data_IF_518724560593
#
_entry.id   IF_518724560593
#
_cell.length_a   1.000
_cell.length_b   1.000
_cell.length_c   1.000
_cell.angle_alpha   90.00
_cell.angle_beta   90.00
_cell.angle_gamma   90.00
#
_symmetry.space_group_name_H-M   'P 1'
#
loop_
_entity.id
_entity.type
_entity.pdbx_description
1 polymer ?
#
# COMPACT_ATOMS: atom_id res chain seq x y z
N UNK A 1 -18.26 -13.18 -0.07
CA UNK A 1 -17.19 -12.86 -0.99
C UNK A 1 -16.49 -12.93 0.70
N UNK A 2 -15.28 -13.81 0.21
CA UNK A 2 -14.19 -14.11 1.25
C UNK A 2 -13.28 -13.30 1.36
N UNK A 3 -13.17 -12.52 2.81
CA UNK A 3 -11.61 -11.40 3.03
C UNK A 3 -10.71 -11.99 3.73
N UNK A 4 -9.51 -12.27 2.84
CA UNK A 4 -8.58 -13.22 3.80
C UNK A 4 -7.56 -12.17 4.36
N UNK A 5 -7.43 -12.26 5.57
CA UNK A 5 -6.43 -12.09 5.79
C UNK A 5 -4.53 -12.44 6.10
N UNK A 6 -3.73 -11.75 5.14
CA UNK A 6 -2.35 -12.41 4.49
C UNK A 6 -1.48 -11.79 5.88
N UNK A 7 -0.91 -12.80 6.16
CA UNK A 7 0.25 -12.47 6.94
C UNK A 7 1.90 -12.29 6.06
N UNK A 8 2.26 -11.21 6.41
CA UNK A 8 3.30 -10.57 5.26
C UNK A 8 4.78 -10.76 6.09
N UNK A 9 5.39 -11.21 5.32
CA UNK A 9 7.14 -11.19 6.20
C UNK A 9 7.72 -9.46 7.02
N UNK A 10 8.52 -10.19 7.91
CA UNK A 10 8.97 -8.93 8.47
C UNK A 10 10.20 -8.10 7.62
N UNK A 11 10.09 -6.98 7.77
CA UNK A 11 11.14 -5.76 7.08
C UNK A 11 10.20 -5.45 5.84
N UNK A 12 11.38 -5.85 4.83
CA UNK A 12 10.86 -5.01 3.25
C UNK A 12 11.03 -6.80 2.42
N UNK A 13 9.98 -6.24 1.88
CA UNK A 13 9.64 -7.50 1.07
C UNK A 13 9.08 -7.03 -0.65
N UNK A 14 9.75 -7.21 -2.02
CA UNK A 14 9.40 -7.04 -3.28
C UNK A 14 8.65 -8.43 -3.52
N UNK A 15 7.70 -7.85 -4.64
CA UNK A 15 7.42 -8.48 -5.18
C UNK A 15 7.26 -7.69 -6.96
N UNK A 16 7.60 -8.25 -7.96
CA UNK A 16 7.75 -8.06 -9.38
C UNK A 16 6.96 -8.54 -9.87
N UNK A 17 5.86 -9.04 -10.53
CA UNK A 17 4.85 -9.80 -11.28
C UNK A 17 3.79 -8.88 -12.14
N UNK A 18 3.62 -9.72 -13.08
CA UNK A 18 2.33 -9.37 -13.87
C UNK A 18 1.08 -9.02 -12.89
N UNK A 19 0.69 -8.04 -12.96
CA UNK A 19 -0.54 -7.81 -12.34
C UNK A 19 -1.63 -8.67 -12.47
N UNK A 20 -2.70 -9.21 -11.33
CA UNK A 20 -3.71 -10.10 -11.48
C UNK A 20 -5.07 -9.61 -10.45
N UNK A 21 -6.16 -10.15 -11.33
CA UNK A 21 -7.10 -10.07 -10.34
C UNK A 21 -7.19 -10.33 -8.72
N UNK A 22 -7.01 -9.97 -7.62
CA UNK A 22 -6.83 -10.27 -6.29
C UNK A 22 -8.47 -10.17 -5.53
N UNK A 23 -8.62 -10.82 -5.07
CA UNK A 23 -9.51 -10.70 -3.96
C UNK A 23 -9.32 -9.38 -2.94
N UNK A 24 -10.53 -9.25 -2.22
CA UNK A 24 -10.91 -8.35 -1.09
C UNK A 24 -9.47 -8.98 0.14
N UNK A 25 -8.78 -8.79 0.68
CA UNK A 25 -7.91 -8.94 1.38
C UNK A 25 -7.18 -7.29 2.43
N UNK A 26 -6.66 -7.75 3.66
CA UNK A 26 -5.66 -6.83 4.33
C UNK A 26 -4.84 -7.21 4.86
N UNK A 27 -3.72 -6.65 5.40
CA UNK A 27 -2.69 -6.91 6.41
C UNK A 27 -1.64 -5.75 6.54
N UNK A 28 -0.72 -6.15 8.00
CA UNK A 28 -0.17 -5.13 8.83
C UNK A 28 0.54 -4.11 8.17
N UNK A 29 1.75 -4.61 6.96
CA UNK A 29 2.37 -4.17 6.18
C UNK A 29 1.90 -3.20 5.35
N UNK A 30 2.64 -2.06 5.20
CA UNK A 30 2.31 -0.65 4.40
C UNK A 30 2.41 -1.25 2.72
N UNK A 31 1.40 -1.16 2.13
CA UNK A 31 1.71 -1.74 1.01
C UNK A 31 2.11 -0.66 -0.29
N UNK A 32 2.91 -0.48 -1.13
CA UNK A 32 3.58 0.59 -2.48
C UNK A 32 2.63 -0.75 -3.66
N UNK A 33 2.41 0.34 -4.61
CA UNK A 33 2.12 -0.22 -5.54
C UNK A 33 2.58 0.79 -6.80
N UNK A 34 3.21 0.58 -8.18
CA UNK A 34 4.23 1.02 -8.55
C UNK A 34 3.84 0.61 -10.14
N UNK A 35 2.48 1.15 -11.08
CA UNK A 35 2.27 0.49 -11.82
C UNK A 35 3.82 0.92 -13.46
N UNK A 36 4.03 -0.58 -13.53
CA UNK A 36 5.63 -0.59 -14.53
C UNK A 36 5.11 -0.50 -16.07
N UNK A 37 3.82 -1.23 -16.37
CA UNK A 37 3.71 -1.26 -17.55
C UNK A 37 2.02 -1.85 -17.50
N UNK A 38 0.94 -1.18 -18.66
CA UNK A 38 -0.35 -1.67 -18.60
C UNK A 38 -0.97 -0.68 -17.42
N UNK A 39 -2.03 -1.63 -17.18
CA UNK A 39 -3.17 -0.50 -15.85
C UNK A 39 -3.74 -1.48 -14.97
N UNK A 40 -3.76 -0.85 -13.67
CA UNK A 40 -4.10 -1.83 -12.35
C UNK A 40 -5.32 -1.44 -11.94
N UNK A 41 -6.40 -1.41 -11.34
CA UNK A 41 -7.54 -0.98 -10.84
C UNK A 41 -6.78 -1.66 -9.07
N UNK A 42 -6.86 -0.62 -8.50
CA UNK A 42 -6.97 -0.41 -6.82
C UNK A 42 -8.30 -0.21 -6.30
N UNK A 43 -8.87 -1.24 -5.53
CA UNK A 43 -9.97 -1.14 -4.40
C UNK A 43 -9.44 -0.80 -3.35
N UNK A 44 -10.11 0.22 -2.67
CA UNK A 44 -10.16 0.61 -1.49
C UNK A 44 -11.47 0.95 -0.81
N UNK A 45 -11.66 0.33 0.13
CA UNK A 45 -13.25 0.28 1.14
C UNK A 45 -14.62 0.15 -0.53
N UNK A 46 -15.10 1.01 -0.75
CA UNK A 46 -16.22 0.71 -1.62
C UNK A 46 -15.53 1.73 -3.63
N UNK A 47 -14.42 2.16 -3.15
CA UNK A 47 -14.40 2.96 -4.17
C UNK A 47 -13.19 1.98 -5.21
N UNK A 48 -13.13 2.40 -6.42
CA UNK A 48 -12.00 1.86 -7.50
C UNK A 48 -11.59 2.84 -8.10
N UNK A 49 -9.55 2.90 -8.02
CA UNK A 49 -8.72 3.94 -8.07
C UNK A 49 -8.04 3.17 -9.72
N UNK A 50 -8.28 3.76 -11.19
CA UNK A 50 -7.44 3.40 -11.82
C UNK A 50 -6.14 4.14 -11.74
N UNK A 51 -5.02 3.23 -12.11
CA UNK A 51 -4.08 3.41 -11.77
C UNK A 51 -3.05 3.23 -13.95
N UNK A 52 -2.25 3.74 -13.74
CA UNK A 52 -1.28 3.98 -15.34
C UNK A 52 0.02 3.62 -15.04
N UNK A 53 0.38 2.94 -15.73
CA UNK A 53 2.16 3.05 -16.02
C UNK A 53 2.69 4.31 -15.73
N UNK A 54 3.45 4.24 -14.58
CA UNK A 54 4.07 5.71 -14.07
C UNK A 54 3.23 5.80 -12.55
N UNK A 55 1.97 5.35 -12.16
CA UNK A 55 1.62 6.00 -11.30
C UNK A 55 2.30 5.05 -9.92
N UNK A 56 1.85 5.61 -8.82
CA UNK A 56 2.02 5.23 -7.75
C UNK A 56 0.93 5.22 -7.07
N UNK A 57 0.43 4.02 -5.69
CA UNK A 57 -0.38 4.34 -4.98
C UNK A 57 -0.02 3.63 -3.65
N UNK A 58 -0.60 3.95 -2.33
CA UNK A 58 0.09 3.43 -1.16
C UNK A 58 -1.43 2.86 -0.25
N UNK A 59 -1.22 1.67 0.57
CA UNK A 59 -2.42 0.93 1.19
C UNK A 59 -1.88 1.33 2.58
N UNK A 60 -2.17 1.83 3.62
CA UNK A 60 -1.80 1.99 4.71
C UNK A 60 -2.43 0.72 5.68
N UNK A 61 -1.31 0.07 6.52
CA UNK A 61 -1.87 -1.50 7.59
C UNK A 61 -3.30 -1.35 7.75
N UNK A 62 -4.34 -2.59 7.78
CA UNK A 62 -5.21 -3.18 7.97
C UNK A 62 -5.97 -2.21 7.58
N UNK A 63 -5.67 -1.67 5.94
CA UNK A 63 -7.00 -1.01 5.05
C UNK A 63 -7.42 -2.09 3.94
N UNK A 64 -8.49 -2.71 4.16
CA UNK A 64 -9.33 -3.85 3.08
C UNK A 64 -8.95 -3.44 2.09
N UNK A 65 -8.51 -3.91 0.97
CA UNK A 65 -7.49 -3.42 -0.98
C UNK A 65 -8.65 -4.91 -1.20
N UNK A 66 -8.43 -5.16 -2.57
CA UNK A 66 -7.94 -5.77 -3.93
C UNK A 66 -7.66 -5.07 -5.17
N UNK A 67 -7.55 -5.80 -5.89
CA UNK A 67 -6.88 -5.39 -7.14
C UNK A 67 -7.82 -6.50 -8.44
N UNK A 68 -8.01 -5.41 -9.29
CA UNK A 68 -8.63 -5.80 -10.56
C UNK A 68 -8.08 -5.29 -11.82
N UNK A 69 -7.84 -6.10 -13.21
CA UNK A 69 -7.88 -6.30 -13.88
C UNK A 69 -7.88 -6.00 -15.42
N UNK A 70 -8.35 -5.25 -16.06
CA UNK A 70 -9.23 -4.87 -17.20
C UNK A 70 -8.67 -5.13 -18.38
N UNK A 71 -8.20 -6.24 -19.23
CA UNK A 71 -7.80 -6.07 -20.42
C UNK A 71 -6.64 -6.55 -21.09
N UNK A 72 -5.95 -7.26 -21.81
CA UNK A 72 -4.25 -7.18 -21.99
C UNK A 72 -3.46 -8.11 -21.39
N UNK A 73 -2.55 -8.95 -21.88
CA UNK A 73 -1.65 -9.55 -20.84
C UNK A 73 -0.14 -8.91 -20.43
N UNK A 74 -0.44 -7.62 -20.44
CA UNK A 74 0.89 -7.02 -20.21
C UNK A 74 0.78 -6.19 -19.08
N UNK A 75 -0.12 -6.62 -18.39
CA UNK A 75 -0.53 -5.00 -16.93
C UNK A 75 0.77 -6.08 -15.77
N UNK A 76 1.86 -4.73 -15.43
CA UNK A 76 3.09 -5.36 -14.55
C UNK A 76 2.94 -4.47 -13.51
N UNK A 77 3.56 -4.62 -12.69
CA UNK A 77 3.19 -3.56 -11.17
C UNK A 77 5.04 -4.26 -10.67
N UNK A 78 5.03 -3.24 -9.67
CA UNK A 78 6.35 -3.43 -8.28
C UNK A 78 5.27 -3.30 -7.41
N UNK A 79 5.17 -4.50 -6.40
CA UNK A 79 4.21 -4.24 -5.20
C UNK A 79 5.42 -4.58 -4.10
N UNK A 80 5.51 -3.52 -3.33
CA UNK A 80 6.64 -2.97 -2.22
C UNK A 80 5.59 -3.53 -0.87
N UNK A 81 6.00 -4.00 0.43
CA UNK A 81 5.58 -4.41 1.51
C UNK A 81 6.79 -4.02 2.19
N UNK A 82 6.26 -2.99 3.10
CA UNK A 82 6.94 -2.51 4.58
C UNK A 82 6.13 -2.33 5.50
N UNK A 83 7.39 -3.66 6.77
CA UNK A 83 6.48 -3.52 7.74
C UNK A 83 6.64 -2.07 8.77
N UNK A 84 5.55 -1.57 9.12
CA UNK A 84 5.20 -0.23 9.92
C UNK A 84 6.56 0.22 10.90
N UNK A 85 7.42 -0.70 11.20
CA UNK A 85 8.39 -0.43 12.19
C UNK A 85 9.59 0.16 11.81
N UNK A 86 9.96 0.47 10.07
CA UNK A 86 10.62 0.93 9.41
C UNK A 86 10.32 2.64 9.23
N UNK A 87 9.06 2.78 9.69
CA UNK A 87 8.92 4.34 10.01
C UNK A 87 8.01 4.76 11.27
N UNK A 88 9.23 4.98 11.94
CA UNK A 88 8.82 5.11 13.51
C UNK A 88 8.45 6.29 14.01
N UNK A 89 8.66 7.29 13.17
CA UNK A 89 7.97 8.55 13.40
C UNK A 89 6.45 8.84 12.84
N UNK A 90 6.16 7.85 12.08
CA UNK A 90 4.44 7.83 11.74
C UNK A 90 3.94 6.58 12.22
N UNK A 91 4.64 5.88 12.86
CA UNK A 91 3.98 4.65 13.32
C UNK A 91 2.37 4.71 13.82
N UNK A 92 2.11 5.60 14.78
CA UNK A 92 1.17 5.91 15.25
C UNK A 92 0.06 6.55 14.20
N UNK A 93 0.03 7.89 13.42
CA UNK A 93 -0.23 8.21 12.37
C UNK A 93 -0.69 6.81 11.14
N UNK A 94 0.04 6.38 10.82
CA UNK A 94 -0.34 4.80 10.15
C UNK A 94 -0.94 4.04 10.47
N UNK A 95 -1.09 4.04 11.71
CA UNK A 95 -2.78 3.47 12.16
C UNK A 95 -3.92 4.05 12.19
N UNK A 96 -3.76 5.47 12.52
CA UNK A 96 -4.98 6.20 13.20
C UNK A 96 -5.60 6.88 11.37
N UNK A 97 -4.86 6.94 10.62
CA UNK A 97 -5.37 7.88 8.98
C UNK A 97 -5.44 6.84 8.10
N UNK A 98 -5.44 7.00 6.76
CA UNK A 98 -5.85 6.45 5.99
C UNK A 98 -5.53 7.88 4.36
N UNK A 99 -4.93 7.66 3.49
CA UNK A 99 -5.39 8.69 2.38
C UNK A 99 -6.37 8.45 1.72
N UNK A 100 -6.91 9.56 1.17
CA UNK A 100 -8.30 10.42 1.28
C UNK A 100 -8.45 9.59 -0.31
N UNK A 101 -7.54 9.27 -1.06
CA UNK A 101 -7.05 9.18 -2.51
C UNK A 101 -5.41 8.58 -2.21
N UNK A 102 -5.77 7.00 -1.99
CA UNK A 102 -4.46 6.83 -2.20
C UNK A 102 -3.91 6.44 -3.55
N UNK A 103 -4.08 7.14 -4.65
CA UNK A 103 -3.18 6.99 -5.89
C UNK A 103 -2.80 8.66 -6.21
N UNK A 104 -1.20 8.95 -6.70
CA UNK A 104 -0.72 9.27 -7.18
C UNK A 104 -0.08 9.30 -8.09
N UNK A 105 -0.76 10.08 -9.35
CA UNK A 105 -0.12 10.34 -10.72
C UNK A 105 0.80 10.28 -11.11
N UNK A 106 1.44 9.84 -12.25
CA UNK A 106 3.20 10.37 -12.38
C UNK A 106 3.52 11.38 -12.57
N UNK A 107 2.70 12.66 -13.21
CA UNK A 107 2.87 13.82 -13.22
C UNK A 107 3.11 14.58 -11.63
N UNK A 108 2.63 14.34 -11.16
CA UNK A 108 2.29 14.39 -9.32
C UNK A 108 3.13 13.93 -8.44
N UNK A 109 3.91 12.87 -8.95
CA UNK A 109 4.81 11.76 -8.10
C UNK A 109 6.22 12.72 -7.90
N UNK A 110 6.55 13.05 -6.82
CA UNK A 110 7.65 13.23 -6.34
C UNK A 110 8.62 12.38 -6.50
N UNK A 111 9.92 12.98 -7.14
CA UNK A 111 11.01 12.46 -7.31
C UNK A 111 11.99 11.24 -6.50
N UNK A 112 11.57 12.01 -5.33
CA UNK A 112 12.28 11.02 -4.01
C UNK A 112 11.65 9.84 -3.66
N UNK A 113 10.76 10.13 -3.98
CA UNK A 113 9.32 8.77 -3.99
C UNK A 113 10.03 7.74 -4.84
N UNK A 114 10.07 8.20 -6.07
CA UNK A 114 10.63 7.24 -7.60
C UNK A 114 11.95 6.46 -7.07
N UNK A 115 12.94 7.49 -6.53
CA UNK A 115 14.53 6.94 -6.12
C UNK A 115 14.41 5.93 -4.64
N UNK A 116 13.26 6.59 -4.01
CA UNK A 116 13.85 5.47 -2.93
C UNK A 116 13.08 3.90 -3.14
N UNK A 117 11.27 4.42 -3.77
CA UNK A 117 11.19 2.78 -4.58
C UNK A 117 12.12 2.01 -5.44
N UNK A 118 12.89 2.95 -5.88
CA UNK A 118 14.05 2.01 -7.42
C UNK A 118 15.08 1.52 -5.96
N UNK A 119 15.34 2.38 -5.29
CA UNK A 119 16.41 2.24 -4.32
C UNK A 119 16.34 0.67 -3.30
N UNK A 120 15.16 0.84 -2.87
CA UNK A 120 14.21 -0.82 -1.90
C UNK A 120 14.39 -1.60 -2.63
N UNK A 121 13.64 -1.50 -4.28
CA UNK A 121 13.65 -2.60 -4.92
C UNK A 121 14.69 -3.25 -5.53
N UNK A 122 16.01 -2.59 -5.76
CA UNK A 122 17.63 -2.92 -6.19
C UNK A 122 18.28 -3.26 -5.04
N UNK A 123 18.28 -3.10 -3.59
CA UNK A 123 19.01 -3.67 -2.77
C UNK A 123 19.72 -4.80 -3.09
N UNK A 124 21.24 -4.41 -3.24
CA UNK A 124 21.90 -5.29 -3.34
C UNK A 124 22.52 -6.10 -1.89
N UNK A 125 22.42 -5.11 -0.85
CA UNK A 125 22.99 -5.07 0.32
C UNK A 125 21.73 -4.78 1.56
N UNK A 126 21.77 -6.06 2.46
CA UNK A 126 20.48 -5.59 3.34
C UNK A 126 20.94 -4.68 4.06
N UNK A 127 21.18 -3.46 4.28
CA UNK A 127 21.81 -2.62 5.36
C UNK A 127 19.95 -2.38 5.94
N UNK A 128 19.75 -2.19 7.26
CA UNK A 128 18.99 -1.85 7.56
C UNK A 128 18.77 -0.31 7.69
N UNK A 129 19.19 0.48 7.89
CA UNK A 129 19.81 1.79 8.41
C UNK A 129 19.26 2.47 6.72
N UNK A 130 19.62 2.13 5.40
CA UNK A 130 19.15 2.62 4.27
C UNK A 130 17.72 2.27 4.17
N UNK A 131 17.40 1.16 4.18
CA UNK A 131 15.53 0.88 4.02
C UNK A 131 15.55 1.92 4.70
N UNK A 132 15.29 1.62 6.12
CA UNK A 132 14.46 2.37 6.94
C UNK A 132 14.45 4.15 6.57
N UNK A 133 15.49 4.51 6.19
CA UNK A 133 15.50 6.06 5.55
C UNK A 133 14.99 5.98 4.31
N UNK A 134 14.99 5.23 3.57
CA UNK A 134 13.97 4.98 1.69
C UNK A 134 13.06 5.07 2.52
N UNK A 135 12.15 4.05 3.40
CA UNK A 135 11.39 3.68 3.72
C UNK A 135 10.63 5.37 4.61
N UNK A 136 11.23 5.81 5.12
CA UNK A 136 10.95 7.24 6.15
C UNK A 136 10.46 8.05 5.07
N UNK A 137 11.61 8.19 4.06
CA UNK A 137 11.53 9.59 2.66
C UNK A 137 9.89 8.99 2.34
N UNK A 138 10.04 7.93 1.62
CA UNK A 138 8.43 7.76 0.98
C UNK A 138 7.03 8.28 2.16
N UNK A 139 7.04 8.05 3.25
CA UNK A 139 6.09 8.28 3.86
C UNK A 139 5.73 9.34 4.51
N UNK A 140 7.04 10.26 4.52
CA UNK A 140 7.08 11.88 5.03
C UNK A 140 6.24 12.76 3.37
N UNK A 141 6.76 12.05 2.10
CA UNK A 141 6.14 12.69 1.00
C UNK A 141 4.40 12.50 0.89
N UNK A 142 4.26 11.56 1.39
CA UNK A 142 2.61 10.96 1.14
C UNK A 142 1.80 11.50 2.54
N UNK A 143 2.66 12.07 3.25
CA UNK A 143 1.69 12.50 4.73
C UNK A 143 1.92 14.05 4.17
N UNK A 144 3.33 14.40 3.36
CA UNK A 144 2.57 15.74 3.31
C UNK A 144 2.14 16.01 2.03
N UNK A 145 1.80 15.03 0.67
CA UNK A 145 1.44 15.67 -0.49
C UNK A 145 0.34 15.14 -0.36
N UNK A 146 -0.67 14.57 0.01
CA UNK A 146 -2.08 13.10 0.08
C UNK A 146 -2.74 14.22 1.29
N UNK A 147 -3.90 14.18 0.67
CA UNK A 147 -4.93 14.53 1.89
C UNK A 147 -5.46 13.35 2.83
N UNK A 148 -5.25 13.04 4.04
CA UNK A 148 -5.64 11.93 4.99
C UNK A 148 -7.12 12.26 5.74
N UNK A 149 -7.63 10.92 6.13
CA UNK A 149 -8.45 10.87 6.69
C UNK A 149 -8.54 10.00 7.79
N UNK A 150 -9.61 9.97 8.97
CA UNK A 150 -9.18 9.33 10.04
C UNK A 150 -10.20 7.72 9.42
N UNK A 151 -9.73 6.90 9.97
CA UNK A 151 -9.94 5.40 9.19
C UNK A 151 -11.38 5.29 10.26
N UNK A 152 -11.76 5.78 11.10
CA UNK A 152 -12.42 5.67 12.39
C UNK A 152 -13.88 6.38 11.79
N UNK A 153 -13.51 7.48 10.76
CA UNK A 153 -14.73 8.36 9.90
C UNK A 153 -15.22 7.61 8.77
N UNK A 154 -14.76 6.20 8.67
CA UNK A 154 -15.24 5.29 7.70
C UNK A 154 -16.27 4.59 7.89
N UNK A 155 -17.09 5.37 8.15
CA UNK A 155 -18.47 5.09 8.88
C UNK A 155 -18.70 3.46 9.16
N UNK A 156 -20.09 3.69 10.02
CA UNK A 156 -20.68 2.27 10.33
C UNK A 156 -21.50 1.51 10.11
N UNK A 157 -21.31 1.08 8.34
CA UNK A 157 -21.53 0.24 7.50
C UNK A 157 -20.49 -0.60 7.72
N UNK A 158 -19.59 -0.56 7.68
CA UNK A 158 -17.92 -1.48 8.02
C UNK A 158 -18.26 -2.23 9.32
N UNK A 159 -19.43 -2.54 9.84
CA UNK A 159 -19.08 -4.27 10.76
C UNK A 159 -18.62 -5.02 10.63
N UNK A 160 -18.01 -5.75 9.12
CA UNK A 160 -17.36 -6.21 8.62
C UNK A 160 -15.68 -5.75 8.88
N UNK A 161 -15.53 -4.17 8.88
CA UNK A 161 -14.09 -4.37 9.00
C UNK A 161 -13.89 -4.42 10.53
N UNK A 162 -14.77 -3.91 11.34
CA UNK A 162 -14.69 -4.33 13.23
C UNK A 162 -14.47 -6.05 13.38
N UNK A 163 -14.91 -6.28 12.69
CA UNK A 163 -15.37 -8.18 12.87
C UNK A 163 -14.03 -8.48 12.20
N UNK A 164 -13.31 -7.92 11.43
CA UNK A 164 -12.26 -8.49 10.75
C UNK A 164 -10.84 -8.01 11.60
N UNK A 165 -10.99 -6.71 12.03
CA UNK A 165 -9.58 -6.56 13.32
C UNK A 165 -9.87 -7.12 14.65
N UNK A 166 -11.30 -7.17 14.98
CA UNK A 166 -11.57 -7.94 16.22
C UNK A 166 -11.04 -9.70 16.14
N UNK A 167 -11.20 -10.44 14.50
CA UNK A 167 -10.60 -11.20 15.13
C UNK A 167 -9.02 -11.63 14.40
N UNK A 168 -8.84 -10.50 13.91
CA UNK A 168 -7.16 -10.33 13.42
C UNK A 168 -6.51 -10.59 15.06
N UNK A 169 -7.18 -9.81 16.11
CA UNK A 169 -6.49 -9.25 17.26
C UNK A 169 -6.44 -10.17 18.03
N UNK A 170 -7.83 -11.39 18.09
CA UNK A 170 -7.98 -12.25 19.35
C UNK A 170 -7.91 -13.36 18.94
N UNK A 171 -7.66 -13.88 17.74
CA UNK A 171 -7.70 -15.47 17.05
C UNK A 171 -6.17 -15.26 16.36
N UNK A 172 -5.07 -15.18 16.78
CA UNK A 172 -3.69 -15.05 16.66
C UNK A 172 -3.04 -17.05 16.60
#
# INVERSE_FOLDING_TARGET
MQLTYEKRNEGVSVEWKNSVHVPPHLHEAIEIIYVTDGTVELGVGKELFHMEKGDFAIVFPNVIHHYQVFGGENNKAIYLFLEPSLTPGFYEDLQKYNPTYPVISRKMLHKDIVNSVNALVNLKDFNPMIIQAHAQIIIAHVFSDMKMMDKDSIGEDDIIYGVVEYVAKNFK
#
